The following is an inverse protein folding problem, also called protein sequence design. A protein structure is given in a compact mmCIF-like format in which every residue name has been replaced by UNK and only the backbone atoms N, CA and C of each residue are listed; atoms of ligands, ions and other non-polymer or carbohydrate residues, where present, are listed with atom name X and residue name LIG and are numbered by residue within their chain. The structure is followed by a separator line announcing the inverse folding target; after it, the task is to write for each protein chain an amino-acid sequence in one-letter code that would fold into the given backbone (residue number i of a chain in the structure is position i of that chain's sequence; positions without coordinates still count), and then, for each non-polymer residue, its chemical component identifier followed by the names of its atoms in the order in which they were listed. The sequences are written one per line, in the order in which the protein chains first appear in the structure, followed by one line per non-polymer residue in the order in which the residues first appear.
data_IF_189422584420
#
_entry.id   IF_189422584420
#
_cell.length_a   1.000
_cell.length_b   1.000
_cell.length_c   1.000
_cell.angle_alpha   90.00
_cell.angle_beta   90.00
_cell.angle_gamma   90.00
#
_symmetry.space_group_name_H-M   'P 1'
#
loop_
_entity.id
_entity.type
_entity.pdbx_description
1 polymer ?
#
# COMPACT_ATOMS: atom_id res chain seq x y z
N UNK A 1 -8.35 -20.51 -11.20
CA UNK A 1 -8.17 -19.19 -11.75
C UNK A 1 -7.09 -17.98 -12.30
N UNK A 2 -6.49 -18.40 -11.95
CA UNK A 2 -5.45 -17.40 -12.99
C UNK A 2 -5.66 -17.81 -14.38
N UNK A 3 -6.35 -18.91 -15.28
CA UNK A 3 -6.70 -18.80 -16.17
C UNK A 3 -8.01 -17.46 -16.56
N UNK A 4 -8.37 -16.76 -15.50
CA UNK A 4 -9.50 -16.15 -15.52
C UNK A 4 -9.22 -14.56 -15.23
N UNK A 5 -7.62 -14.28 -15.37
CA UNK A 5 -7.63 -13.29 -14.83
C UNK A 5 -7.72 -12.19 -16.17
N UNK A 6 -8.30 -10.89 -16.31
CA UNK A 6 -8.22 -9.69 -17.12
C UNK A 6 -6.85 -9.35 -17.06
N UNK A 7 -6.01 -9.64 -17.93
CA UNK A 7 -4.43 -9.71 -17.98
C UNK A 7 -4.20 -7.86 -18.83
N UNK A 8 -5.55 -7.94 -20.02
CA UNK A 8 -5.74 -6.81 -20.83
C UNK A 8 -5.86 -5.38 -20.16
N UNK A 9 -6.33 -5.48 -18.60
CA UNK A 9 -6.21 -4.48 -17.80
C UNK A 9 -5.11 -3.76 -18.07
N UNK A 10 -4.10 -4.52 -17.49
CA UNK A 10 -2.65 -4.08 -17.32
C UNK A 10 -2.05 -3.07 -18.28
N UNK A 11 -0.99 -1.84 -17.55
CA UNK A 11 -1.04 -1.35 -18.54
C UNK A 11 0.27 -1.51 -18.98
N UNK A 12 0.76 -1.18 -19.99
CA UNK A 12 2.23 -1.48 -20.98
C UNK A 12 3.11 -0.01 -20.96
N UNK A 13 3.24 0.39 -19.78
CA UNK A 13 4.35 1.98 -19.56
C UNK A 13 5.52 1.18 -20.21
N UNK A 14 6.44 2.14 -21.04
CA UNK A 14 7.74 1.77 -21.45
C UNK A 14 8.36 1.47 -20.68
N UNK A 15 9.65 0.84 -20.25
CA UNK A 15 10.74 0.55 -19.14
C UNK A 15 11.29 2.19 -19.58
N UNK A 16 11.75 2.36 -17.72
CA UNK A 16 12.99 3.67 -17.94
C UNK A 16 14.38 3.19 -18.60
N UNK A 17 14.95 3.37 -19.18
CA UNK A 17 16.09 3.89 -20.08
C UNK A 17 17.19 4.18 -18.64
N UNK A 18 17.42 3.12 -17.93
CA UNK A 18 18.68 4.09 -16.77
C UNK A 18 19.89 4.29 -17.02
N UNK A 19 19.21 5.78 -16.62
CA UNK A 19 20.46 6.85 -16.97
C UNK A 19 21.05 8.10 -15.79
N UNK A 20 21.77 6.86 -15.15
CA UNK A 20 22.72 7.85 -14.42
C UNK A 20 23.91 6.97 -13.94
N UNK A 21 24.88 7.10 -13.93
CA UNK A 21 26.54 6.47 -14.31
C UNK A 21 26.49 5.26 -13.31
N UNK A 22 25.46 5.50 -12.06
CA UNK A 22 25.08 4.59 -10.82
C UNK A 22 23.51 4.32 -11.03
N UNK A 23 22.69 4.13 -12.06
CA UNK A 23 21.03 4.67 -11.75
C UNK A 23 20.25 3.10 -10.92
N UNK A 24 19.54 3.74 -10.56
CA UNK A 24 18.02 2.38 -9.77
C UNK A 24 18.75 1.19 -10.55
N UNK A 25 18.42 0.21 -9.70
CA UNK A 25 19.09 -1.05 -10.01
C UNK A 25 16.92 -1.09 -11.12
N UNK A 26 17.16 -2.18 -12.14
CA UNK A 26 16.13 -2.54 -12.93
C UNK A 26 15.36 -3.22 -11.54
N UNK A 27 14.29 -3.29 -11.64
CA UNK A 27 13.29 -3.76 -11.51
C UNK A 27 12.89 -5.44 -12.24
N UNK A 28 13.67 -6.36 -11.89
CA UNK A 28 13.26 -7.68 -11.91
C UNK A 28 12.10 -8.03 -11.90
N UNK A 29 10.85 -8.14 -12.53
CA UNK A 29 10.21 -8.98 -12.38
C UNK A 29 9.76 -10.58 -11.29
N UNK A 30 10.73 -11.08 -12.28
CA UNK A 30 11.05 -12.67 -10.62
C UNK A 30 11.54 -12.35 -9.70
N UNK A 31 12.57 -12.00 -9.09
CA UNK A 31 13.48 -11.50 -7.79
C UNK A 31 11.38 -10.88 -6.68
N UNK A 32 10.72 -10.27 -7.50
CA UNK A 32 9.82 -9.57 -6.80
C UNK A 32 9.18 -10.84 -6.68
N UNK A 33 8.55 -11.45 -7.66
CA UNK A 33 7.70 -12.71 -7.69
C UNK A 33 7.96 -13.85 -6.49
N UNK A 34 9.53 -13.89 -6.24
CA UNK A 34 10.20 -14.66 -5.31
C UNK A 34 9.56 -14.14 -3.69
N UNK A 35 9.71 -12.90 -3.42
CA UNK A 35 8.94 -12.41 -2.57
C UNK A 35 7.27 -12.31 -1.90
N UNK A 36 7.05 -12.44 -2.98
CA UNK A 36 5.39 -13.07 -2.56
C UNK A 36 4.85 -14.08 -2.87
N UNK A 37 5.82 -15.22 -3.20
CA UNK A 37 5.42 -16.72 -3.39
C UNK A 37 4.93 -17.66 -1.88
N UNK A 38 5.38 -16.91 -0.86
CA UNK A 38 4.39 -17.28 0.40
C UNK A 38 4.03 -16.52 1.28
N UNK A 39 2.80 -17.32 1.83
CA UNK A 39 1.66 -16.44 2.39
C UNK A 39 2.05 -15.25 3.42
N UNK A 40 1.64 -14.09 3.28
CA UNK A 40 2.44 -12.92 4.26
C UNK A 40 0.95 -13.15 5.65
N UNK A 41 1.19 -13.06 6.52
CA UNK A 41 0.25 -13.22 7.77
C UNK A 41 -1.11 -12.19 7.87
N UNK A 42 -0.51 -10.77 7.76
CA UNK A 42 -1.25 -9.68 7.89
C UNK A 42 -2.49 -9.46 8.70
N UNK A 43 -2.38 -10.35 10.41
CA UNK A 43 -3.30 -10.44 10.89
C UNK A 43 -3.25 -9.69 11.92
N UNK A 44 -1.64 -9.46 12.69
CA UNK A 44 -1.14 -8.83 13.57
C UNK A 44 -1.10 -7.25 13.12
N UNK A 45 -1.41 -6.33 13.91
CA UNK A 45 -1.97 -4.79 13.10
C UNK A 45 -0.34 -4.26 13.31
N UNK A 46 0.58 -4.69 14.28
CA UNK A 46 2.19 -4.22 14.49
C UNK A 46 3.07 -5.10 13.76
N UNK A 47 2.64 -6.19 13.18
CA UNK A 47 3.33 -7.25 12.24
C UNK A 47 5.05 -7.93 13.62
N UNK A 48 4.32 -8.43 14.87
CA UNK A 48 5.08 -8.56 15.40
C UNK A 48 5.10 -10.67 15.18
N UNK A 49 3.82 -10.74 14.46
CA UNK A 49 4.00 -12.52 14.38
C UNK A 49 4.51 -12.25 12.10
N UNK A 50 4.98 -11.28 11.76
CA UNK A 50 5.72 -11.53 10.82
C UNK A 50 6.76 -12.40 10.71
N UNK A 51 6.67 -13.33 9.50
CA UNK A 51 8.15 -14.45 9.62
C UNK A 51 8.93 -13.19 9.02
N UNK A 52 10.18 -13.05 10.05
CA UNK A 52 11.72 -12.72 9.75
C UNK A 52 12.05 -12.90 8.13
N UNK A 53 11.89 -14.24 7.92
CA UNK A 53 12.88 -14.97 6.89
C UNK A 53 12.51 -14.16 5.41
N UNK A 54 11.03 -13.90 5.34
CA UNK A 54 10.47 -13.48 4.11
C UNK A 54 9.13 -12.85 3.68
N UNK A 55 8.54 -12.19 5.24
CA UNK A 55 7.75 -11.24 5.41
C UNK A 55 8.11 -9.83 5.57
N UNK A 56 7.84 -8.46 5.20
CA UNK A 56 8.25 -7.59 5.57
C UNK A 56 7.29 -7.04 7.50
N UNK A 57 7.77 -6.82 7.83
CA UNK A 57 7.87 -6.15 9.45
C UNK A 57 6.68 -5.61 9.45
N UNK A 58 7.26 -4.10 8.75
CA UNK A 58 6.49 -2.90 8.88
C UNK A 58 5.87 -2.35 7.70
N UNK A 59 4.54 -1.44 7.68
CA UNK A 59 3.68 -1.51 7.03
C UNK A 59 4.58 -0.45 5.75
N UNK A 60 5.43 0.29 5.88
CA UNK A 60 6.50 1.08 5.10
C UNK A 60 7.37 -0.23 3.75
N UNK A 61 7.82 -1.03 4.25
CA UNK A 61 8.45 -2.07 3.91
C UNK A 61 7.05 -2.79 2.95
N UNK A 62 6.57 -3.33 3.38
CA UNK A 62 4.89 -3.55 2.80
C UNK A 62 4.43 -2.97 1.65
N UNK A 63 4.31 -1.55 1.68
CA UNK A 63 3.83 -0.40 1.02
C UNK A 63 4.98 -0.40 0.18
N UNK A 64 6.41 -0.61 0.47
CA UNK A 64 7.21 -0.29 -0.98
C UNK A 64 7.33 -1.62 -1.55
N UNK A 65 7.41 -2.86 -1.18
CA UNK A 65 6.89 -3.46 -2.07
C UNK A 65 6.21 -3.87 -3.09
N UNK A 66 4.32 -3.80 -2.31
CA UNK A 66 3.63 -3.43 -2.89
C UNK A 66 3.60 -2.87 -4.33
N UNK A 67 4.38 -1.08 -3.93
CA UNK A 67 4.56 -0.73 -5.51
C UNK A 67 5.07 -1.03 -5.92
N UNK A 68 6.40 -1.79 -5.91
CA UNK A 68 7.65 -1.75 -6.66
C UNK A 68 7.22 -2.93 -7.59
N UNK A 69 6.04 -4.00 -7.13
CA UNK A 69 5.53 -5.26 -7.49
C UNK A 69 4.28 -4.67 -8.41
N UNK A 70 3.61 -3.40 -8.19
CA UNK A 70 2.90 -3.19 -8.99
C UNK A 70 3.09 -2.72 -10.38
N UNK A 71 4.49 -1.52 -9.74
CA UNK A 71 4.72 -1.06 -11.02
C UNK A 71 5.81 -2.16 -12.25
N UNK A 72 6.30 -3.33 -11.10
CA UNK A 72 7.06 -3.80 -12.43
C UNK A 72 5.47 -4.56 -13.28
N UNK A 73 4.67 -4.98 -12.88
CA UNK A 73 3.11 -5.71 -13.54
C UNK A 73 2.60 -4.74 -14.62
N UNK A 74 2.98 -3.34 -14.44
CA UNK A 74 2.64 -2.04 -15.21
C UNK A 74 3.36 -1.92 -16.39
N UNK A 75 4.54 -2.54 -16.17
CA UNK A 75 5.41 -2.03 -17.50
C UNK A 75 5.52 -3.15 -18.07
N UNK A 76 5.73 -2.54 -19.74
CA UNK A 76 5.90 -3.79 -20.83
C UNK A 76 7.05 -4.22 -21.16
N UNK A 77 7.38 -5.38 -19.68
CA UNK A 77 7.94 -6.57 -19.44
C UNK A 77 7.49 -7.78 -20.53
N UNK A 78 7.92 -8.69 -21.05
CA UNK A 78 7.42 -10.10 -21.60
C UNK A 78 6.33 -10.49 -20.76
N UNK A 79 5.31 -10.90 -21.39
CA UNK A 79 4.89 -11.55 -19.76
C UNK A 79 5.05 -12.49 -19.35
N UNK A 80 5.77 -13.71 -19.65
CA UNK A 80 6.46 -14.97 -19.37
C UNK A 80 6.90 -14.60 -17.77
N UNK A 81 7.75 -12.74 -18.42
CA UNK A 81 8.57 -12.56 -17.18
C UNK A 81 7.65 -11.93 -15.68
N UNK A 82 6.77 -11.47 -16.55
CA UNK A 82 5.46 -10.88 -15.38
C UNK A 82 4.11 -12.39 -14.76
N UNK A 83 4.44 -13.51 -15.74
CA UNK A 83 3.08 -14.50 -14.77
C UNK A 83 3.69 -14.57 -13.69
N UNK A 84 4.65 -15.09 -13.15
CA UNK A 84 4.20 -15.58 -11.55
C UNK A 84 4.17 -14.48 -10.67
N UNK A 85 4.96 -13.11 -10.80
CA UNK A 85 4.92 -11.67 -9.93
C UNK A 85 2.88 -11.94 -10.08
N UNK A 86 2.51 -11.98 -11.41
CA UNK A 86 0.84 -11.40 -11.63
C UNK A 86 0.23 -12.79 -10.19
N UNK A 87 0.22 -13.22 -10.47
CA UNK A 87 -0.16 -14.55 -9.64
C UNK A 87 -0.05 -14.38 -8.26
N UNK A 88 1.10 -14.46 -7.94
CA UNK A 88 1.56 -14.13 -6.45
C UNK A 88 1.14 -12.70 -5.85
N UNK A 89 1.11 -11.73 -6.70
CA UNK A 89 0.64 -10.72 -6.40
C UNK A 89 -0.91 -10.56 -6.56
N UNK A 90 -1.74 -11.20 -6.90
CA UNK A 90 -3.37 -11.06 -7.56
C UNK A 90 -3.94 -12.51 -5.59
N UNK A 91 -2.73 -13.21 -5.44
CA UNK A 91 -3.27 -14.32 -4.90
C UNK A 91 -2.68 -13.94 -3.23
N UNK A 92 -2.04 -12.58 -3.32
CA UNK A 92 -1.51 -11.78 -1.67
C UNK A 92 -3.02 -10.97 -1.42
N UNK A 93 -3.52 -10.13 -2.96
CA UNK A 93 -4.57 -9.58 -2.65
C UNK A 93 -5.72 -10.32 -2.16
N UNK A 94 -5.91 -11.54 -2.50
CA UNK A 94 -7.00 -12.60 -2.16
C UNK A 94 -6.89 -12.91 -1.02
N UNK A 95 -5.72 -12.92 -0.33
CA UNK A 95 -5.50 -13.63 1.25
C UNK A 95 -5.74 -12.24 2.19
N UNK A 96 -5.28 -11.04 1.74
CA UNK A 96 -5.96 -10.17 2.29
C UNK A 96 -7.18 -9.37 2.55
N UNK A 97 -8.03 -10.40 1.34
CA UNK A 97 -10.13 -9.98 1.51
C UNK A 97 -10.44 -11.17 2.17
N UNK A 98 -9.84 -12.34 1.95
CA UNK A 98 -9.97 -13.17 2.86
C UNK A 98 -9.72 -13.18 4.36
N UNK A 99 -8.87 -12.16 4.67
CA UNK A 99 -8.37 -12.00 6.59
C UNK A 99 -9.87 -10.74 6.79
N UNK A 100 -10.13 -9.63 5.75
CA UNK A 100 -11.45 -9.44 5.82
C UNK A 100 -12.61 -9.61 5.87
N UNK A 101 -12.68 -10.32 4.90
CA UNK A 101 -13.91 -11.44 5.17
C UNK A 101 -14.56 -12.26 6.58
N UNK A 102 -12.92 -12.57 7.22
CA UNK A 102 -12.89 -13.24 8.17
C UNK A 102 -13.54 -12.19 9.75
N UNK A 103 -13.61 -10.84 9.08
CA UNK A 103 -14.17 -10.16 10.26
C UNK A 103 -13.05 -9.06 11.26
N UNK A 104 -12.25 -9.01 10.31
CA UNK A 104 -10.48 -8.34 10.78
C UNK A 104 -11.03 -6.64 10.34
N UNK A 105 -11.06 -5.58 11.18
CA UNK A 105 -11.34 -4.39 11.03
C UNK A 105 -10.04 -3.42 9.81
N UNK A 106 -9.44 -4.47 9.26
CA UNK A 106 -8.24 -3.51 8.35
C UNK A 106 -6.94 -2.98 8.97
N UNK A 107 -6.27 -2.13 8.50
CA UNK A 107 -4.99 -1.68 8.74
C UNK A 107 -5.43 -0.13 8.86
N UNK A 108 -5.50 -0.28 9.99
CA UNK A 108 -5.87 1.91 9.41
C UNK A 108 -5.17 2.48 10.16
N UNK A 109 -4.84 3.67 9.72
CA UNK A 109 -3.60 4.80 10.30
C UNK A 109 -2.72 4.72 11.63
N UNK A 110 -1.87 4.72 11.30
CA UNK A 110 -0.59 4.74 12.97
C UNK A 110 0.76 4.82 12.14
N UNK A 111 0.86 6.14 11.62
CA UNK A 111 2.12 6.34 10.85
C UNK A 111 1.85 5.50 9.73
N UNK A 112 3.38 4.69 9.68
CA UNK A 112 3.74 3.81 8.89
C UNK A 112 3.26 2.37 8.78
N UNK A 113 2.40 2.12 9.70
CA UNK A 113 2.23 0.36 10.24
C UNK A 113 0.90 0.29 8.71
N UNK A 114 -0.26 1.23 8.65
CA UNK A 114 -1.61 0.79 7.76
C UNK A 114 -1.64 0.52 6.51
N UNK A 115 -0.33 1.25 6.34
CA UNK A 115 -0.22 1.32 4.91
C UNK A 115 0.41 0.34 3.68
N UNK A 116 -0.34 -0.06 2.22
CA UNK A 116 0.13 -0.91 1.54
C UNK A 116 -1.05 -2.24 1.42
N UNK A 117 -1.65 -2.31 2.42
CA UNK A 117 -3.10 -3.38 1.71
C UNK A 117 -3.98 -3.03 1.28
N UNK A 118 -4.50 -1.93 1.19
CA UNK A 118 -5.63 -1.85 0.46
C UNK A 118 -5.71 -2.12 -1.36
N UNK A 119 -4.02 -1.50 -1.80
CA UNK A 119 -4.46 -1.37 -3.47
C UNK A 119 -3.84 -3.13 -3.50
N UNK A 120 -3.30 -3.83 -3.27
CA UNK A 120 -3.57 -5.35 -3.16
C UNK A 120 -4.80 -6.28 -3.59
N UNK A 121 -6.06 -5.56 -2.67
CA UNK A 121 -7.20 -5.94 -2.60
C UNK A 121 -8.02 -5.44 -3.84
N UNK A 122 -7.86 -4.00 -4.34
CA UNK A 122 -8.10 -3.54 -4.99
C UNK A 122 -7.34 -4.49 -6.64
N UNK A 123 -6.33 -4.20 -6.40
CA UNK A 123 -5.79 -5.04 -8.13
C UNK A 123 -6.28 -6.16 -8.26
N UNK A 124 -6.60 -6.97 -7.58
CA UNK A 124 -6.81 -8.63 -7.43
C UNK A 124 -8.92 -8.41 -7.87
N UNK A 125 -9.39 -7.66 -7.47
CA UNK A 125 -10.71 -7.50 -7.66
C UNK A 125 -10.45 -7.18 -9.00
N UNK A 126 -10.38 -5.78 -9.31
CA UNK A 126 -10.06 -5.24 -10.96
C UNK A 126 -9.77 -6.49 -11.57
N UNK A 127 -8.66 -7.51 -11.41
CA UNK A 127 -8.61 -8.56 -12.23
C UNK A 127 -9.31 -9.70 -12.36
N UNK A 128 -9.87 -9.68 -11.23
CA UNK A 128 -11.18 -10.95 -11.16
C UNK A 128 -12.61 -11.12 -11.41
N UNK A 129 -12.57 -9.55 -11.40
CA UNK A 129 -14.08 -9.16 -12.09
C UNK A 129 -15.19 -9.05 -10.21
N UNK A 130 -14.78 -8.74 -9.30
CA UNK A 130 -14.93 -8.63 -7.76
C UNK A 130 -15.29 -7.66 -7.68
N UNK A 131 -16.49 -7.09 -7.33
CA UNK A 131 -17.28 -5.86 -7.38
C UNK A 131 -16.71 -5.36 -5.82
N UNK A 132 -16.94 -6.15 -4.96
CA UNK A 132 -16.80 -6.48 -3.32
C UNK A 132 -15.17 -5.92 -3.01
N UNK A 133 -14.56 -6.58 -3.96
CA UNK A 133 -12.70 -6.45 -3.61
C UNK A 133 -12.77 -4.67 -4.14
N UNK A 134 -13.49 -4.46 -5.05
CA UNK A 134 -13.16 -3.49 -5.62
C UNK A 134 -13.60 -1.83 -4.91
N UNK A 135 -14.59 -2.60 -3.73
CA UNK A 135 -15.08 -1.58 -3.02
C UNK A 135 -15.13 -2.10 -1.63
N UNK A 136 -13.87 -2.33 -0.83
CA UNK A 136 -14.40 -3.24 0.41
C UNK A 136 -14.86 -2.21 1.21
N UNK A 137 -14.52 -1.07 1.73
CA UNK A 137 -15.74 -0.34 2.35
C UNK A 137 -16.72 -0.11 2.36
N UNK A 138 -17.45 -0.19 1.02
CA UNK A 138 -18.73 -0.54 0.73
C UNK A 138 -19.63 -1.84 1.22
N UNK A 139 -18.92 -2.51 1.04
CA UNK A 139 -19.38 -4.42 1.86
C UNK A 139 -19.37 -4.35 3.27
N UNK A 140 -17.54 -3.91 3.77
CA UNK A 140 -17.71 -3.86 5.40
C UNK A 140 -17.29 -2.55 5.65
N UNK A 141 -18.25 -1.75 5.68
CA UNK A 141 -18.23 0.00 6.54
C UNK A 141 -17.49 0.00 7.07
N UNK A 142 -17.04 -0.93 8.42
CA UNK A 142 -16.14 -0.81 9.47
C UNK A 142 -14.36 -1.27 9.01
N UNK A 143 -14.14 -1.40 7.62
CA UNK A 143 -13.16 -1.88 7.72
C UNK A 143 -12.23 -0.51 7.29
N UNK A 144 -11.09 -0.34 7.88
CA UNK A 144 -10.11 0.94 7.41
C UNK A 144 -8.70 0.43 6.85
N UNK A 145 -8.48 1.46 6.12
CA UNK A 145 -7.07 1.48 5.47
C UNK A 145 -6.60 2.90 5.78
N UNK A 146 -5.07 2.50 6.10
CA UNK A 146 -4.13 3.20 6.00
C UNK A 146 -4.04 4.98 5.28
N UNK A 147 -3.99 4.14 3.63
CA UNK A 147 -4.01 4.82 2.66
C UNK A 147 -5.25 5.66 2.21
N UNK A 148 -6.37 5.31 2.74
CA UNK A 148 -7.71 6.24 3.03
C UNK A 148 -7.21 6.89 4.21
N UNK A 149 -7.08 6.97 5.14
CA UNK A 149 -7.26 8.01 6.33
C UNK A 149 -6.14 8.78 6.70
N UNK A 150 -4.94 8.20 6.09
CA UNK A 150 -3.44 9.29 5.86
C UNK A 150 -3.10 10.14 4.66
N UNK A 151 -4.36 10.05 3.76
CA UNK A 151 -4.16 11.03 2.58
C UNK A 151 -5.55 12.00 2.82
N UNK A 152 -5.69 13.14 2.64
CA UNK A 152 -6.36 14.49 2.42
C UNK A 152 -6.10 15.34 1.50
N UNK A 153 -7.00 15.34 1.04
CA UNK A 153 -7.45 16.56 0.02
C UNK A 153 -7.55 18.17 0.64
N UNK A 154 -6.71 19.12 0.48
CA UNK A 154 -6.69 20.41 1.11
C UNK A 154 -5.56 21.39 0.38
N UNK A 155 -5.22 22.35 1.37
CA UNK A 155 -4.49 23.54 0.82
C UNK A 155 -3.58 23.47 2.00
N UNK A 156 -2.31 22.65 1.36
CA UNK A 156 -1.26 22.79 2.36
C UNK A 156 -0.20 24.01 2.62
N UNK A 157 0.62 23.70 3.32
CA UNK A 157 1.47 24.86 3.57
C UNK A 157 2.47 25.34 2.60
N UNK A 158 2.58 24.10 1.79
CA UNK A 158 3.64 24.31 0.75
C UNK A 158 3.02 24.71 -0.58
N UNK A 159 1.76 24.77 -0.58
CA UNK A 159 0.79 24.82 -1.82
C UNK A 159 0.27 23.75 -2.37
N UNK A 160 0.82 22.53 -1.88
CA UNK A 160 0.43 21.29 -1.98
C UNK A 160 -1.01 20.66 -2.44
N UNK A 161 -1.80 19.73 -3.00
CA UNK A 161 -3.39 19.98 -2.32
C UNK A 161 -3.66 18.17 -2.15
N UNK A 162 -2.71 17.71 -2.59
CA UNK A 162 -2.93 15.86 -1.36
C UNK A 162 -1.72 16.28 -0.16
N UNK A 163 -2.60 16.29 1.02
CA UNK A 163 -1.72 16.32 1.95
C UNK A 163 -1.51 15.17 2.95
N UNK A 164 -0.45 14.46 3.81
CA UNK A 164 -0.89 13.83 4.60
C UNK A 164 -1.83 14.13 6.02
N UNK A 165 -2.50 12.94 6.34
CA UNK A 165 -3.44 13.90 7.55
C UNK A 165 -2.71 13.12 8.63
N UNK A 166 -1.49 13.41 9.11
CA UNK A 166 -0.78 13.03 10.46
C UNK A 166 -1.09 11.42 10.57
N UNK A 167 -0.79 10.97 11.91
CA UNK A 167 -0.23 10.08 13.02
C UNK A 167 -1.48 9.31 12.33
N UNK A 168 -2.55 9.36 12.92
CA UNK A 168 -4.02 8.27 12.91
C UNK A 168 -4.96 8.62 12.47
N UNK A 169 -4.45 9.40 11.35
CA UNK A 169 -5.34 10.33 10.01
C UNK A 169 -6.07 11.62 10.85
N UNK A 170 -6.57 11.89 9.75
CA UNK A 170 -7.67 13.74 10.35
C UNK A 170 -7.81 14.32 11.69
N UNK A 171 -8.70 13.20 11.80
CA UNK A 171 -9.51 13.79 13.11
C UNK A 171 -8.30 13.52 14.48
N UNK A 172 -7.37 12.97 14.32
CA UNK A 172 -6.30 12.52 15.63
C UNK A 172 -6.90 11.57 16.49
N UNK A 173 -6.15 11.76 17.65
CA UNK A 173 -7.22 10.55 18.71
C UNK A 173 -7.25 11.35 20.10
N UNK A 174 -8.41 11.23 20.65
CA UNK A 174 -8.29 11.76 21.87
C UNK A 174 -7.02 11.41 22.98
N UNK A 175 -6.99 12.74 23.52
CA UNK A 175 -5.71 12.56 24.22
C UNK A 175 -4.42 12.64 24.00
N UNK A 176 -4.10 12.65 22.79
CA UNK A 176 -3.13 12.58 21.79
C UNK A 176 -2.91 13.77 21.12
N UNK A 177 -2.04 14.75 21.41
CA UNK A 177 -2.05 16.21 20.62
C UNK A 177 -1.30 15.87 20.04
N UNK A 178 -1.38 16.50 18.81
CA UNK A 178 -0.93 16.62 17.16
C UNK A 178 -0.64 15.36 16.43
N UNK A 179 -1.15 14.14 17.01
CA UNK A 179 -1.94 12.69 15.99
C UNK A 179 -2.24 13.05 14.43
N UNK A 180 -3.23 14.87 14.94
CA UNK A 180 -4.09 14.26 13.58
C UNK A 180 -3.15 15.21 12.54
N UNK A 181 -4.26 15.82 11.43
CA UNK A 181 -3.72 16.55 10.21
C UNK A 181 -2.97 17.62 10.99
N UNK A 182 -1.98 18.04 9.92
CA UNK A 182 -1.02 19.36 10.41
C UNK A 182 -0.51 20.03 9.12
N UNK A 183 -0.41 19.40 8.13
CA UNK A 183 0.08 20.02 6.23
C UNK A 183 -0.40 21.00 6.51
N UNK A 184 -1.76 21.61 6.77
CA UNK A 184 -2.46 22.78 6.45
C UNK A 184 -1.94 23.76 7.02
N UNK A 185 -1.17 24.17 7.95
CA UNK A 185 -0.53 24.81 9.20
C UNK A 185 0.96 24.86 8.67
N UNK A 186 1.31 26.44 8.76
CA UNK A 186 2.56 26.48 8.59
C UNK A 186 3.46 25.79 9.63
N UNK A 187 4.90 25.34 9.63
CA UNK A 187 5.58 24.45 10.60
C UNK A 187 6.03 25.09 12.26
N UNK A 188 5.73 26.62 11.87
CA UNK A 188 6.08 27.33 13.43
C UNK A 188 4.29 26.95 14.03
N UNK A 189 2.95 26.49 13.53
CA UNK A 189 2.34 26.45 14.37
C UNK A 189 2.09 24.81 14.52
N UNK A 190 2.55 23.89 14.24
CA UNK A 190 2.38 22.79 14.96
C UNK A 190 2.97 22.38 16.12
N UNK A 191 1.89 21.38 16.49
CA UNK A 191 1.60 20.98 18.03
C UNK A 191 3.07 20.48 18.12
N UNK A 192 3.21 19.49 17.52
CA UNK A 192 4.65 18.54 17.88
C UNK A 192 4.81 18.30 15.72
N UNK A 193 6.13 17.42 15.78
CA UNK A 193 7.16 17.24 14.69
C UNK A 193 6.72 15.65 14.14
N UNK A 194 5.54 15.02 15.45
CA UNK A 194 5.05 13.65 14.74
C UNK A 194 4.44 13.65 13.52
N UNK A 195 4.25 13.87 13.09
CA UNK A 195 3.13 14.01 11.77
C UNK A 195 4.41 13.83 10.60
N UNK A 196 5.21 14.96 10.78
CA UNK A 196 6.10 14.95 9.46
C UNK A 196 7.14 14.19 9.83
N UNK A 197 7.53 13.70 11.25
CA UNK A 197 8.73 12.79 11.26
C UNK A 197 8.24 11.29 10.62
N UNK A 198 7.16 10.85 10.86
CA UNK A 198 6.47 9.95 10.13
C UNK A 198 6.30 9.69 8.51
N UNK A 199 5.75 11.36 8.33
CA UNK A 199 5.62 11.09 7.13
C UNK A 199 7.06 11.19 5.97
N UNK A 200 7.84 11.53 6.74
CA UNK A 200 9.29 11.80 6.00
C UNK A 200 10.18 10.08 6.20
N UNK A 201 9.71 9.68 6.82
CA UNK A 201 10.75 8.29 7.68
C UNK A 201 10.19 7.06 6.46
N UNK A 202 8.56 7.06 6.74
CA UNK A 202 7.91 5.48 7.48
C UNK A 202 6.36 5.75 6.27
N UNK A 203 6.17 6.39 5.69
CA UNK A 203 4.87 6.69 4.87
C UNK A 203 5.00 6.78 4.02
#
# INVERSE_FOLDING_TARGET
MARNLRRDLLLQLPPVEGGMEQGPREIIPEEWAERFRRPWLDVCFFGLDAPIEYMPHYGHEVCRAVGVASLALLVDYPKERKEKLLINFVQYGIDLWGIVRAGHRGWPAHGGHGSGRKWPILFAGILLGDEEMQSPNKKYPGVLFGEDMQTIYGKGWTGARALYAGHVGKDGRAGKIGWGEYEHLHPSQWENNLGENYRRCCT
#
